data_IF_852663365523
#
_entry.id   IF_852663365523
#
_cell.length_a   1.000
_cell.length_b   1.000
_cell.length_c   1.000
_cell.angle_alpha   90.00
_cell.angle_beta   90.00
_cell.angle_gamma   90.00
#
_symmetry.space_group_name_H-M   'P 1'
#
loop_
_entity.id
_entity.type
_entity.pdbx_description
1 polymer ?
#
# COMPACT_ATOMS: atom_id res chain seq x y z
N UNK A 1 -16.82 27.85 37.34
CA UNK A 1 -18.40 26.82 36.90
C UNK A 1 -17.43 25.59 36.39
N UNK A 2 -18.08 24.96 37.60
CA UNK A 2 -17.82 23.45 37.34
C UNK A 2 -18.53 22.67 36.37
N UNK A 3 -18.01 22.82 35.00
CA UNK A 3 -19.18 22.22 33.78
C UNK A 3 -19.17 20.68 34.37
N UNK A 4 -20.22 19.98 34.18
CA UNK A 4 -20.20 18.43 34.67
C UNK A 4 -20.07 17.48 33.78
N UNK A 5 -19.69 16.41 33.85
CA UNK A 5 -19.24 15.63 32.70
C UNK A 5 -20.19 15.15 31.50
N UNK A 6 -21.70 15.16 32.29
CA UNK A 6 -22.90 14.90 31.39
C UNK A 6 -23.49 16.51 30.17
N UNK A 7 -22.50 17.44 30.60
CA UNK A 7 -22.28 18.61 29.50
C UNK A 7 -21.37 18.68 28.36
N UNK A 8 -20.60 17.60 28.93
CA UNK A 8 -19.57 17.27 27.69
C UNK A 8 -19.63 16.56 26.71
N UNK A 9 -20.58 15.59 27.45
CA UNK A 9 -21.01 14.66 26.44
C UNK A 9 -21.86 14.76 25.58
N UNK A 10 -22.88 15.44 26.17
CA UNK A 10 -24.03 16.30 25.05
C UNK A 10 -23.87 17.36 23.90
N UNK A 11 -22.39 18.00 24.37
CA UNK A 11 -21.64 18.33 23.10
C UNK A 11 -21.12 17.52 22.29
N UNK A 12 -20.43 16.67 22.82
CA UNK A 12 -19.74 15.50 21.75
C UNK A 12 -20.58 14.99 21.02
N UNK A 13 -21.73 14.69 21.37
CA UNK A 13 -22.73 13.59 21.10
C UNK A 13 -23.25 14.38 19.31
N UNK A 14 -23.19 15.03 19.04
CA UNK A 14 -23.52 15.34 17.57
C UNK A 14 -22.49 14.95 16.80
N UNK A 15 -21.34 15.36 16.64
CA UNK A 15 -20.04 15.02 16.38
C UNK A 15 -19.17 13.32 17.10
N UNK A 16 -19.65 13.04 17.39
CA UNK A 16 -19.41 11.40 17.43
C UNK A 16 -20.15 10.57 16.63
N UNK A 17 -21.46 10.92 16.72
CA UNK A 17 -22.78 10.14 16.22
C UNK A 17 -22.59 10.49 14.71
N UNK A 18 -21.88 11.52 13.92
CA UNK A 18 -21.77 12.20 12.68
C UNK A 18 -20.91 11.27 12.50
N UNK A 19 -19.65 10.74 13.34
CA UNK A 19 -18.33 10.55 13.01
C UNK A 19 -19.22 8.69 12.96
N UNK A 20 -19.87 7.96 13.79
CA UNK A 20 -20.24 7.01 13.64
C UNK A 20 -20.59 6.87 12.68
N UNK A 21 -22.05 7.82 11.90
CA UNK A 21 -22.77 7.32 11.04
C UNK A 21 -21.73 7.53 9.36
N UNK A 22 -21.19 8.01 8.86
CA UNK A 22 -19.92 7.79 8.74
C UNK A 22 -18.95 7.03 8.39
N UNK A 23 -18.75 6.01 9.10
CA UNK A 23 -17.79 5.02 9.20
C UNK A 23 -19.26 3.71 9.13
N UNK A 24 -20.21 3.56 10.19
CA UNK A 24 -20.34 2.61 10.29
C UNK A 24 -21.51 2.11 9.26
N UNK A 25 -21.67 3.37 8.29
CA UNK A 25 -22.63 3.43 7.46
C UNK A 25 -21.63 2.39 6.22
N UNK A 26 -21.00 3.27 5.35
CA UNK A 26 -20.24 2.53 4.04
C UNK A 26 -19.63 0.99 4.64
N UNK A 27 -18.93 1.23 6.01
CA UNK A 27 -17.82 -0.20 6.59
C UNK A 27 -19.50 -1.29 6.37
N UNK A 28 -20.68 -1.21 6.90
CA UNK A 28 -21.88 -2.10 7.03
C UNK A 28 -22.50 -2.55 5.07
N UNK A 29 -22.39 -1.34 4.15
CA UNK A 29 -22.55 -1.43 3.17
C UNK A 29 -21.37 -2.14 2.42
N UNK A 30 -20.06 -2.33 2.48
CA UNK A 30 -19.14 -3.30 2.43
C UNK A 30 -19.11 -4.64 2.80
N UNK A 31 -19.70 -4.89 4.26
CA UNK A 31 -20.06 -6.19 5.03
C UNK A 31 -21.09 -7.10 3.91
N UNK A 32 -21.91 -6.11 3.45
CA UNK A 32 -23.97 -6.30 2.72
C UNK A 32 -23.02 -6.80 1.49
N UNK A 33 -21.89 -6.60 0.95
CA UNK A 33 -21.50 -7.10 -0.13
C UNK A 33 -20.31 -8.35 -0.26
N UNK A 34 -19.66 -8.01 0.62
CA UNK A 34 -18.71 -8.82 1.17
C UNK A 34 -19.04 -10.76 1.68
N UNK A 35 -20.35 -10.31 2.54
CA UNK A 35 -21.30 -11.45 2.62
C UNK A 35 -22.49 -11.92 1.69
N UNK A 36 -22.43 -11.04 0.69
CA UNK A 36 -23.69 -11.03 0.15
C UNK A 36 -23.39 -12.75 -1.16
N UNK A 37 -24.34 -13.06 -2.00
CA UNK A 37 -24.61 -13.57 -2.84
C UNK A 37 -23.85 -13.21 -4.29
N UNK A 38 -23.59 -14.31 -5.22
CA UNK A 38 -23.22 -13.88 -6.60
C UNK A 38 -24.39 -13.70 -7.84
N UNK A 39 -24.55 -12.88 -8.34
CA UNK A 39 -25.15 -12.69 -9.40
C UNK A 39 -25.06 -14.54 -10.53
N UNK A 40 -25.82 -15.40 -10.41
CA UNK A 40 -24.98 -16.54 -11.77
C UNK A 40 -25.19 -15.92 -13.08
N UNK A 41 -25.79 -14.60 -13.50
CA UNK A 41 -25.85 -14.60 -14.79
C UNK A 41 -24.71 -13.88 -14.78
N UNK A 42 -25.20 -12.23 -13.94
CA UNK A 42 -24.08 -10.97 -14.81
C UNK A 42 -22.83 -11.24 -13.48
N UNK A 43 -22.90 -12.20 -12.78
CA UNK A 43 -21.64 -12.53 -12.09
C UNK A 43 -21.07 -11.25 -11.06
N UNK A 44 -22.07 -10.48 -10.72
CA UNK A 44 -21.88 -9.52 -9.60
C UNK A 44 -22.41 -9.60 -8.13
N UNK A 45 -21.59 -8.76 -7.17
CA UNK A 45 -22.31 -9.05 -5.79
C UNK A 45 -23.08 -8.27 -5.82
N UNK A 46 -24.61 -9.20 -5.22
CA UNK A 46 -25.84 -8.60 -4.80
C UNK A 46 -25.49 -8.43 -3.12
N UNK A 47 -25.47 -8.00 -2.71
CA UNK A 47 -25.41 -7.17 -1.52
C UNK A 47 -26.96 -7.65 -0.57
N UNK A 48 -26.27 -8.65 0.58
CA UNK A 48 -26.99 -8.78 1.50
C UNK A 48 -27.49 -8.07 2.70
N UNK A 49 -28.57 -7.20 2.52
CA UNK A 49 -28.82 -6.28 3.64
C UNK A 49 -29.49 -7.13 5.41
N UNK A 50 -29.51 -8.08 4.68
CA UNK A 50 -30.11 -8.94 6.00
C UNK A 50 -28.97 -9.45 6.67
N UNK A 51 -28.51 -9.43 8.05
CA UNK A 51 -27.59 -9.78 8.69
C UNK A 51 -27.68 -11.21 8.67
N UNK A 52 -28.79 -11.95 8.94
CA UNK A 52 -29.38 -12.94 9.46
C UNK A 52 -29.49 -13.76 7.99
N UNK A 53 -29.03 -13.43 6.96
CA UNK A 53 -29.21 -14.09 5.72
C UNK A 53 -27.68 -14.04 4.88
N UNK A 54 -27.09 -13.63 5.95
CA UNK A 54 -25.32 -13.43 5.31
C UNK A 54 -24.60 -14.93 5.34
N UNK A 55 -23.57 -15.31 3.90
CA UNK A 55 -23.23 -16.57 3.41
C UNK A 55 -21.72 -16.35 3.68
N UNK A 56 -21.59 -16.99 4.13
CA UNK A 56 -20.40 -17.12 5.06
C UNK A 56 -19.28 -17.67 3.91
N UNK A 57 -19.39 -18.87 3.15
CA UNK A 57 -19.42 -19.93 2.68
C UNK A 57 -17.93 -18.90 1.30
N UNK A 58 -18.30 -17.95 0.83
CA UNK A 58 -17.28 -17.02 0.10
C UNK A 58 -16.40 -16.50 0.84
N UNK A 59 -17.02 -16.17 1.92
CA UNK A 59 -15.80 -15.57 2.81
C UNK A 59 -14.64 -16.58 2.83
N UNK A 60 -14.89 -17.71 3.34
CA UNK A 60 -14.31 -18.65 3.90
C UNK A 60 -13.67 -19.28 2.18
N UNK A 61 -14.08 -19.30 1.21
CA UNK A 61 -13.36 -19.57 0.16
C UNK A 61 -12.56 -18.69 -0.52
N UNK A 62 -12.80 -17.32 -0.18
CA UNK A 62 -11.53 -16.23 -0.47
C UNK A 62 -10.35 -16.32 0.51
N UNK A 63 -10.86 -16.66 1.94
CA UNK A 63 -9.75 -17.42 2.97
C UNK A 63 -8.59 -18.17 2.26
N UNK A 64 -9.57 -19.38 2.12
CA UNK A 64 -9.05 -20.16 1.54
C UNK A 64 -8.06 -20.21 0.37
N UNK A 65 -8.05 -19.84 -0.31
CA UNK A 65 -7.95 -19.14 -1.73
C UNK A 65 -6.56 -18.10 -1.58
N UNK A 66 -6.57 -17.55 -0.18
CA UNK A 66 -5.07 -16.35 -0.01
C UNK A 66 -4.20 -17.52 0.43
N UNK A 67 -4.53 -18.75 1.46
CA UNK A 67 -3.78 -19.26 1.92
C UNK A 67 -2.98 -20.75 0.95
N UNK A 68 -4.44 -21.82 -0.10
CA UNK A 68 -3.87 -22.56 0.09
C UNK A 68 -4.39 -22.75 -1.69
N UNK A 69 -4.80 -21.68 -2.62
CA UNK A 69 -5.47 -21.12 -4.10
C UNK A 69 -4.52 -20.62 -4.87
N UNK A 70 -5.38 -19.85 -5.57
CA UNK A 70 -4.54 -19.00 -6.29
C UNK A 70 -4.15 -17.40 -6.25
N UNK A 71 -4.46 -17.24 -4.89
CA UNK A 71 -4.20 -15.34 -4.14
C UNK A 71 -3.21 -15.85 -3.45
N UNK A 72 -2.69 -17.31 -3.27
CA UNK A 72 -1.58 -17.19 -2.21
C UNK A 72 0.04 -16.46 -3.41
N UNK A 73 0.23 -16.69 -3.69
CA UNK A 73 1.21 -15.61 -4.68
C UNK A 73 1.12 -14.24 -4.25
N UNK A 74 0.15 -13.93 -4.84
CA UNK A 74 0.01 -12.25 -4.61
C UNK A 74 -0.08 -12.03 -3.00
N UNK A 75 -0.95 -12.79 -2.00
CA UNK A 75 -0.61 -12.46 -0.40
C UNK A 75 0.67 -12.60 -0.61
N UNK A 76 1.20 -13.37 -0.07
CA UNK A 76 3.27 -13.51 -0.34
C UNK A 76 3.69 -12.24 -0.98
N UNK A 77 3.36 -11.85 -2.28
CA UNK A 77 4.08 -10.98 -2.74
C UNK A 77 3.97 -9.59 -1.88
N UNK A 78 2.94 -9.25 -1.81
CA UNK A 78 2.15 -8.12 -1.60
C UNK A 78 2.67 -7.81 -0.29
N UNK A 79 2.62 -9.28 1.20
CA UNK A 79 3.52 -9.13 2.27
C UNK A 79 4.78 -9.01 2.32
N UNK A 80 5.65 -9.38 1.52
CA UNK A 80 6.96 -8.91 1.19
C UNK A 80 6.65 -7.79 0.51
N UNK A 81 6.24 -7.37 -0.22
CA UNK A 81 6.89 -5.66 -0.86
C UNK A 81 6.10 -5.06 0.22
N UNK A 82 5.26 -5.02 1.13
CA UNK A 82 4.62 -4.05 1.77
C UNK A 82 5.97 -3.93 2.86
N UNK A 83 6.39 -5.15 3.45
CA UNK A 83 7.63 -5.79 4.47
C UNK A 83 9.33 -4.81 3.96
N UNK A 84 9.15 -5.17 2.44
CA UNK A 84 10.68 -4.73 2.43
C UNK A 84 10.32 -3.25 2.28
N UNK A 85 9.20 -2.71 2.19
CA UNK A 85 9.17 -1.04 2.03
C UNK A 85 8.68 -0.31 3.32
N UNK A 86 8.54 -1.03 3.72
CA UNK A 86 8.28 -0.50 5.71
C UNK A 86 9.82 -0.56 5.94
N UNK A 87 10.85 -2.00 5.76
CA UNK A 87 12.33 -1.49 6.25
C UNK A 87 12.62 -0.84 5.68
N UNK A 88 12.97 -0.63 4.61
CA UNK A 88 13.43 0.88 3.99
C UNK A 88 12.93 2.20 4.12
N UNK A 89 11.63 2.38 4.52
CA UNK A 89 10.94 3.42 4.99
C UNK A 89 11.40 3.96 6.39
N UNK A 90 11.40 2.56 7.28
CA UNK A 90 12.34 3.46 8.34
C UNK A 90 13.76 3.75 8.31
N UNK A 91 14.44 2.87 7.37
CA UNK A 91 15.89 2.97 7.65
C UNK A 91 15.70 4.48 7.10
N UNK A 92 14.87 5.05 6.14
CA UNK A 92 15.46 6.43 5.81
C UNK A 92 14.71 7.13 6.82
N UNK A 93 13.33 7.05 7.19
CA UNK A 93 12.73 8.23 7.69
C UNK A 93 12.99 8.48 9.42
N UNK A 94 13.46 7.31 9.94
CA UNK A 94 13.42 7.48 11.33
C UNK A 94 15.05 8.13 11.28
N UNK A 95 16.19 8.27 10.92
CA UNK A 95 17.49 9.62 11.07
C UNK A 95 16.72 10.83 10.67
N UNK A 96 15.74 10.55 9.63
CA UNK A 96 15.35 12.42 9.04
C UNK A 96 14.73 12.07 10.13
N UNK A 97 13.80 11.97 10.53
CA UNK A 97 12.91 12.44 11.72
C UNK A 97 14.16 12.64 13.03
N UNK A 98 14.77 11.77 13.96
CA UNK A 98 15.29 11.80 14.85
C UNK A 98 16.35 13.37 14.73
N UNK A 99 17.07 13.63 13.43
CA UNK A 99 17.69 14.79 13.11
C UNK A 99 16.68 15.90 13.24
N UNK A 100 15.86 15.86 12.39
CA UNK A 100 14.51 17.12 12.88
C UNK A 100 14.29 17.42 14.30
N UNK A 101 13.89 16.31 15.13
CA UNK A 101 13.93 16.54 16.45
C UNK A 101 14.71 16.61 17.29
N UNK A 102 15.57 16.72 17.05
CA UNK A 102 17.04 17.25 17.89
C UNK A 102 18.08 17.89 17.41
N UNK A 103 18.29 18.58 16.22
CA UNK A 103 19.22 18.72 15.23
C UNK A 103 18.49 20.09 14.26
N UNK A 104 17.54 19.92 14.25
CA UNK A 104 17.15 21.13 13.60
C UNK A 104 16.86 22.98 14.04
N UNK A 105 16.89 22.92 15.05
CA UNK A 105 16.47 24.18 16.11
C UNK A 105 15.29 24.74 15.49
N UNK A 106 16.27 26.08 15.08
CA UNK A 106 14.85 27.41 14.51
C UNK A 106 14.68 26.64 12.77
N UNK A 107 15.43 25.77 12.13
CA UNK A 107 15.08 25.59 10.77
C UNK A 107 13.79 24.36 10.90
N UNK A 108 13.18 23.91 12.39
CA UNK A 108 12.92 22.32 11.72
C UNK A 108 11.27 22.65 11.38
N UNK A 109 10.82 23.74 11.25
CA UNK A 109 9.70 24.43 10.33
C UNK A 109 10.10 23.97 8.70
N UNK A 110 10.99 24.47 8.13
CA UNK A 110 11.63 24.73 7.21
C UNK A 110 12.00 23.34 6.59
N UNK A 111 12.52 22.81 7.23
CA UNK A 111 13.07 20.77 6.84
C UNK A 111 11.26 20.40 6.66
N UNK A 112 10.13 20.54 7.72
CA UNK A 112 9.21 19.78 7.66
C UNK A 112 8.57 20.31 6.53
N UNK A 113 8.90 21.58 6.09
CA UNK A 113 7.93 22.23 5.08
C UNK A 113 8.11 21.43 3.65
N UNK A 114 9.66 21.30 3.94
CA UNK A 114 10.39 20.70 2.33
C UNK A 114 9.91 18.71 2.64
N UNK A 115 9.31 18.71 3.45
CA UNK A 115 9.07 17.03 2.94
C UNK A 115 7.59 17.34 2.64
N UNK A 116 6.72 18.03 2.95
CA UNK A 116 5.37 18.15 3.12
C UNK A 116 5.11 18.86 1.75
N UNK A 117 5.39 19.64 1.13
CA UNK A 117 5.76 20.80 -0.08
C UNK A 117 5.62 19.42 -1.02
N UNK A 118 5.81 18.59 -1.10
CA UNK A 118 5.86 17.59 -2.57
C UNK A 118 4.84 16.78 -2.24
N UNK A 119 4.22 16.59 -1.43
CA UNK A 119 3.09 15.94 -1.36
C UNK A 119 1.58 16.61 -1.25
N UNK A 120 1.70 18.21 -1.83
CA UNK A 120 0.74 18.60 -2.05
C UNK A 120 -0.03 18.52 -3.72
N UNK A 121 1.19 18.01 -4.49
CA UNK A 121 0.82 17.71 -6.04
C UNK A 121 0.09 16.21 -5.65
N UNK A 122 -1.05 16.17 -6.77
CA UNK A 122 -1.44 15.00 -6.85
C UNK A 122 -0.63 13.47 -6.78
N UNK A 123 -1.02 12.51 -6.09
CA UNK A 123 -0.35 11.60 -5.92
C UNK A 123 -0.19 10.69 -7.39
N UNK A 124 -1.32 10.75 -8.34
CA UNK A 124 -1.16 10.56 -9.68
C UNK A 124 -0.31 10.94 -10.60
N UNK A 125 -0.08 12.33 -10.37
CA UNK A 125 1.31 13.01 -10.99
C UNK A 125 1.99 12.84 -10.58
N UNK A 126 2.29 12.67 -9.48
CA UNK A 126 3.44 12.15 -9.14
C UNK A 126 4.20 10.77 -9.40
N UNK A 127 3.36 9.77 -9.52
CA UNK A 127 3.38 8.82 -10.41
C UNK A 127 4.06 8.90 -11.66
N UNK A 128 3.11 9.51 -12.36
CA UNK A 128 3.02 9.83 -14.08
C UNK A 128 4.76 10.29 -13.82
N UNK A 129 5.18 11.25 -13.27
CA UNK A 129 6.00 11.46 -12.72
C UNK A 129 7.61 10.52 -12.40
N UNK A 130 7.55 9.68 -12.12
CA UNK A 130 8.21 8.61 -12.05
C UNK A 130 8.60 7.55 -13.46
N UNK A 131 7.13 6.75 -14.00
CA UNK A 131 6.79 6.86 -14.99
C UNK A 131 7.93 7.20 -16.01
N UNK A 132 7.66 8.37 -16.43
CA UNK A 132 8.80 9.49 -17.62
C UNK A 132 10.29 8.93 -16.82
N UNK A 133 10.19 9.24 -15.49
CA UNK A 133 11.80 9.03 -14.94
C UNK A 133 12.18 7.72 -15.10
N UNK A 134 11.84 6.74 -14.58
CA UNK A 134 11.85 5.32 -15.04
C UNK A 134 11.97 5.03 -16.42
N UNK A 135 11.00 5.83 -17.77
CA UNK A 135 11.12 5.08 -18.91
C UNK A 135 12.53 4.82 -19.26
N UNK A 136 12.52 3.99 -20.62
CA UNK A 136 13.44 3.60 -21.32
C UNK A 136 14.51 5.23 -21.80
N UNK A 137 13.73 6.00 -22.18
CA UNK A 137 14.32 7.53 -22.37
C UNK A 137 14.69 8.46 -20.94
N UNK A 138 13.96 7.81 -20.20
CA UNK A 138 14.32 8.76 -18.88
C UNK A 138 15.47 9.15 -18.63
N UNK A 139 15.40 10.44 -17.39
CA UNK A 139 16.53 10.82 -16.92
C UNK A 139 17.53 9.83 -16.07
N UNK A 140 16.37 9.36 -15.49
CA UNK A 140 17.12 8.44 -14.46
C UNK A 140 17.77 7.21 -15.08
N UNK A 141 17.12 6.91 -15.73
CA UNK A 141 17.84 5.09 -16.80
C UNK A 141 18.70 5.53 -17.89
N UNK A 142 18.89 7.07 -18.48
CA UNK A 142 20.19 6.80 -19.28
C UNK A 142 21.35 7.47 -17.61
N UNK A 143 21.17 7.99 -16.91
CA UNK A 143 22.35 7.94 -16.01
C UNK A 143 22.51 6.44 -15.19
N UNK A 144 21.85 6.08 -15.16
CA UNK A 144 22.31 4.52 -14.95
C UNK A 144 23.01 3.86 -16.02
N UNK A 145 22.70 4.07 -17.19
CA UNK A 145 23.19 3.66 -18.29
C UNK A 145 24.84 3.72 -18.11
N UNK A 146 25.05 4.76 -17.61
CA UNK A 146 26.42 5.40 -17.67
C UNK A 146 27.16 4.42 -16.64
N UNK A 147 26.38 3.91 -16.03
CA UNK A 147 27.17 2.93 -15.15
C UNK A 147 27.35 1.69 -15.73
N UNK A 148 26.88 1.42 -16.66
CA UNK A 148 26.18 0.35 -17.32
C UNK A 148 25.17 -0.70 -16.73
N UNK A 149 24.56 -0.78 -16.01
CA UNK A 149 23.04 -0.43 -15.68
C UNK A 149 22.13 -0.59 -16.77
N UNK A 150 21.61 -1.33 -17.47
CA UNK A 150 21.07 -1.63 -18.94
C UNK A 150 19.70 -2.29 -18.02
N UNK A 151 18.92 -2.02 -16.94
CA UNK A 151 17.54 -2.34 -16.63
C UNK A 151 16.75 -1.79 -17.32
N UNK A 152 15.56 -2.68 -17.57
CA UNK A 152 13.92 -2.41 -17.70
C UNK A 152 12.85 -2.22 -16.36
N UNK A 153 13.17 -0.97 -15.60
CA UNK A 153 12.45 -0.58 -14.63
C UNK A 153 10.92 -0.83 -14.69
N UNK A 154 10.33 -0.83 -15.59
CA UNK A 154 8.92 -0.26 -16.18
C UNK A 154 8.29 -1.47 -16.26
N UNK A 155 8.64 -2.39 -16.40
CA UNK A 155 8.35 -3.86 -16.94
C UNK A 155 8.69 -5.00 -15.84
N UNK A 156 7.40 -5.16 -14.99
CA UNK A 156 6.93 -6.08 -14.36
C UNK A 156 8.38 -6.15 -13.53
N UNK A 157 9.41 -4.78 -12.70
CA UNK A 157 10.07 -4.78 -11.70
C UNK A 157 9.56 -4.28 -10.07
N UNK A 158 9.75 -5.50 -9.30
CA UNK A 158 9.68 -5.76 -7.80
C UNK A 158 10.44 -4.25 -7.45
N UNK A 159 11.73 -4.25 -7.36
CA UNK A 159 12.05 -2.77 -6.89
C UNK A 159 11.78 -1.54 -7.36
N UNK A 160 10.93 -1.77 -8.64
CA UNK A 160 10.48 -0.32 -8.85
C UNK A 160 9.17 0.09 -8.32
N UNK A 161 8.19 -1.53 -8.19
CA UNK A 161 6.85 -0.96 -6.98
C UNK A 161 7.58 -0.92 -5.49
N UNK A 162 8.63 -1.41 -5.07
CA UNK A 162 9.16 -1.08 -3.63
C UNK A 162 9.02 0.43 -3.37
N UNK A 163 10.07 0.70 -4.48
CA UNK A 163 10.86 2.16 -4.86
C UNK A 163 9.01 3.31 -4.33
N UNK A 164 8.42 2.69 -5.23
CA UNK A 164 7.07 3.65 -5.29
C UNK A 164 6.15 3.43 -4.18
N UNK A 165 6.07 2.61 -3.45
CA UNK A 165 5.42 2.49 -2.17
C UNK A 165 6.42 3.02 -0.95
N UNK A 166 8.22 2.93 -1.05
CA UNK A 166 8.73 3.55 -0.02
C UNK A 166 8.22 5.52 -0.30
N UNK A 167 8.65 5.77 -1.85
CA UNK A 167 8.49 7.43 -1.93
C UNK A 167 7.16 7.77 -2.03
N UNK A 168 6.04 7.04 -1.81
CA UNK A 168 4.73 7.55 -1.44
C UNK A 168 4.31 7.51 -0.20
N UNK A 169 5.11 6.96 0.74
CA UNK A 169 4.41 6.67 2.38
C UNK A 169 5.77 7.06 2.95
N UNK A 170 7.10 7.48 2.96
CA UNK A 170 7.98 7.95 3.82
C UNK A 170 7.27 8.69 4.70
N UNK A 171 6.49 10.37 4.08
CA UNK A 171 6.63 11.40 4.48
C UNK A 171 5.86 11.03 5.73
N UNK A 172 4.62 9.94 5.50
CA UNK A 172 3.43 9.57 6.73
C UNK A 172 4.05 8.96 7.70
N UNK A 173 5.53 8.48 7.49
CA UNK A 173 6.29 7.65 8.30
C UNK A 173 6.67 8.78 9.37
N UNK A 174 7.92 9.74 8.55
CA UNK A 174 8.27 10.79 9.71
C UNK A 174 7.55 11.47 10.25
N UNK A 175 6.30 12.14 10.22
CA UNK A 175 5.57 13.11 10.66
C UNK A 175 5.12 12.41 12.16
N UNK A 176 4.91 11.27 12.16
CA UNK A 176 4.35 11.02 13.38
C UNK A 176 5.77 10.31 14.49
N UNK A 177 6.71 9.79 13.83
CA UNK A 177 7.79 9.49 14.33
C UNK A 177 8.45 10.60 14.77
N UNK A 178 8.68 12.28 13.89
CA UNK A 178 9.47 12.87 14.41
C UNK A 178 8.16 13.67 15.80
N UNK A 179 6.65 13.72 16.16
CA UNK A 179 6.22 14.41 16.58
C UNK A 179 6.53 13.08 18.32
N UNK A 180 6.32 12.15 17.84
CA UNK A 180 6.94 11.37 19.28
C UNK A 180 8.54 11.82 19.81
N UNK A 181 9.61 12.18 18.56
CA UNK A 181 10.78 12.32 19.01
C UNK A 181 11.05 13.05 19.47
N UNK A 182 10.16 14.30 19.52
CA UNK A 182 10.19 15.19 19.75
C UNK A 182 9.89 15.56 21.31
N UNK A 183 8.85 15.23 21.60
CA UNK A 183 7.93 14.90 22.55
C UNK A 183 9.38 14.35 23.79
N UNK A 184 10.35 13.55 23.76
CA UNK A 184 11.42 13.01 24.22
C UNK A 184 12.16 13.57 25.31
N UNK A 185 12.08 13.24 26.55
CA UNK A 185 13.34 14.18 26.93
C UNK A 185 14.42 13.66 27.14
N UNK A 186 15.47 14.91 26.01
CA UNK A 186 16.63 14.96 25.84
C UNK A 186 17.52 14.69 26.92
N UNK A 187 17.14 15.14 28.34
CA UNK A 187 17.49 14.96 29.37
C UNK A 187 18.34 13.75 29.54
N UNK A 188 17.50 12.95 29.44
CA UNK A 188 17.05 11.35 29.66
C UNK A 188 18.53 10.44 28.91
N UNK A 189 18.80 11.41 27.98
CA UNK A 189 20.05 10.70 27.09
C UNK A 189 21.51 11.29 27.45
N UNK A 190 21.59 12.55 27.65
CA UNK A 190 22.33 13.45 28.58
C UNK A 190 22.83 12.40 29.61
N UNK A 191 22.12 12.01 30.75
CA UNK A 191 22.38 11.58 31.86
C UNK A 191 23.00 10.32 31.80
N UNK A 192 22.47 9.39 30.58
CA UNK A 192 22.88 7.81 30.44
C UNK A 192 24.13 8.04 30.08
N UNK A 193 24.87 9.51 29.22
CA UNK A 193 26.24 9.72 28.67
C UNK A 193 26.86 10.25 29.69
N UNK A 194 26.35 10.43 30.76
CA UNK A 194 26.76 10.83 32.09
C UNK A 194 27.31 9.74 32.96
N UNK A 195 26.64 8.46 32.58
CA UNK A 195 26.92 7.23 33.44
C UNK A 195 27.93 6.27 32.32
N UNK A 196 28.13 7.39 31.90
CA UNK A 196 29.32 6.35 30.66
C UNK A 196 28.96 5.64 29.78
N UNK A 197 27.42 5.79 29.10
CA UNK A 197 27.10 4.94 27.95
C UNK A 197 27.47 5.72 26.74
N UNK A 198 28.64 4.99 26.03
CA UNK A 198 28.16 6.20 24.73
C UNK A 198 27.18 5.83 23.69
N UNK A 199 27.37 6.61 22.86
CA UNK A 199 26.37 6.99 21.42
C UNK A 199 24.99 5.95 21.15
N UNK A 200 25.82 4.42 21.15
CA UNK A 200 25.09 3.88 20.13
C UNK A 200 24.39 2.91 21.52
N UNK A 201 24.45 3.08 22.67
CA UNK A 201 24.35 2.79 23.69
C UNK A 201 23.48 3.50 24.42
N UNK A 202 23.29 4.68 24.47
CA UNK A 202 22.29 5.84 24.85
C UNK A 202 20.89 5.55 23.92
N UNK A 203 21.48 5.56 22.53
CA UNK A 203 20.90 5.42 21.62
C UNK A 203 19.74 4.02 21.45
N UNK A 204 20.54 2.66 21.72
CA UNK A 204 19.45 1.58 21.83
C UNK A 204 18.50 1.40 23.13
N UNK A 205 19.59 1.68 24.47
CA UNK A 205 18.95 1.81 25.46
C UNK A 205 17.63 3.01 26.13
N UNK A 206 17.92 3.96 25.41
CA UNK A 206 17.11 5.29 26.17
C UNK A 206 16.81 4.92 24.65
N UNK A 207 16.56 5.69 23.53
CA UNK A 207 16.02 6.40 22.30
C UNK A 207 15.13 5.47 21.86
N UNK A 208 15.57 4.38 21.65
CA UNK A 208 14.31 3.18 21.13
C UNK A 208 13.10 2.64 21.83
N UNK A 209 14.03 2.17 23.11
CA UNK A 209 12.97 2.38 23.79
C UNK A 209 11.58 3.02 24.16
N UNK A 210 11.73 4.01 24.62
CA UNK A 210 11.08 5.24 24.64
C UNK A 210 10.11 5.71 23.54
N UNK A 211 11.02 5.80 22.24
CA UNK A 211 10.44 6.10 20.52
C UNK A 211 9.34 4.91 20.19
N UNK A 212 9.51 3.41 21.31
CA UNK A 212 9.11 2.56 20.66
C UNK A 212 7.32 2.39 20.03
N UNK A 213 6.52 2.98 20.81
CA UNK A 213 4.90 2.96 20.72
C UNK A 213 5.10 4.32 19.24
N UNK A 214 5.47 5.27 19.34
CA UNK A 214 5.51 5.91 17.90
C UNK A 214 6.03 5.19 16.71
N UNK A 215 7.02 4.56 16.94
CA UNK A 215 7.48 3.32 15.76
C UNK A 215 6.58 2.45 15.40
N UNK A 216 5.54 1.69 16.31
CA UNK A 216 4.91 1.20 15.92
C UNK A 216 3.72 1.70 15.45
N UNK A 217 3.51 3.28 15.72
CA UNK A 217 2.10 3.60 15.59
C UNK A 217 2.36 4.16 14.28
N UNK A 218 3.11 4.95 14.18
CA UNK A 218 4.01 5.05 12.45
C UNK A 218 3.90 4.10 11.18
N UNK A 219 4.38 2.97 11.98
CA UNK A 219 4.54 1.67 10.97
C UNK A 219 3.10 1.22 10.27
N UNK A 220 2.20 1.20 11.93
CA UNK A 220 0.54 0.86 11.20
C UNK A 220 0.15 1.79 10.14
N UNK A 221 0.66 3.01 10.45
CA UNK A 221 -0.35 4.32 9.62
C UNK A 221 0.14 3.98 8.47
N UNK A 222 1.17 3.74 7.76
CA UNK A 222 1.82 3.16 6.50
C UNK A 222 1.68 1.93 5.98
N UNK A 223 1.67 1.02 7.08
CA UNK A 223 1.43 -0.86 6.59
C UNK A 223 0.02 -0.83 6.10
N UNK A 224 -1.02 -0.49 6.53
CA UNK A 224 -2.57 -0.47 6.17
C UNK A 224 -2.72 -0.26 4.62
N UNK A 225 -2.25 1.32 4.22
CA UNK A 225 -2.79 1.78 2.74
C UNK A 225 -1.70 0.99 2.53
N UNK A 226 -0.41 1.02 2.58
CA UNK A 226 0.49 -0.21 1.43
C UNK A 226 -0.45 -1.36 1.41
N UNK A 227 -0.92 -2.04 1.98
CA UNK A 227 -2.09 -3.42 1.78
C UNK A 227 -2.82 -3.16 0.70
N UNK A 228 -3.41 -1.57 1.01
CA UNK A 228 -4.56 -1.65 -0.21
C UNK A 228 -4.08 -1.00 -1.46
N UNK A 229 -2.43 -0.48 -1.67
CA UNK A 229 -2.04 0.11 -2.77
C UNK A 229 -2.40 -0.94 -3.95
N UNK A 230 -3.18 -0.19 -4.89
CA UNK A 230 -3.25 -0.92 -6.28
C UNK A 230 -2.61 0.04 -7.43
N UNK A 231 -2.60 1.32 -7.41
CA UNK A 231 -2.29 2.55 -8.07
C UNK A 231 -0.76 2.60 -8.10
N UNK A 232 0.24 2.05 -7.31
CA UNK A 232 1.71 1.77 -7.69
C UNK A 232 1.96 1.23 -8.67
N UNK A 233 1.45 0.03 -8.16
CA UNK A 233 1.92 -1.49 -9.39
C UNK A 233 1.45 -0.89 -10.52
N UNK A 234 0.05 -0.60 -10.70
CA UNK A 234 -0.48 -0.36 -12.16
C UNK A 234 -0.10 0.86 -13.03
N UNK A 235 0.76 1.83 -12.31
CA UNK A 235 1.37 2.55 -13.04
C UNK A 235 2.71 2.37 -13.22
N UNK A 236 3.62 1.62 -12.45
CA UNK A 236 5.02 1.83 -12.31
C UNK A 236 5.44 0.63 -13.03
N UNK A 237 4.75 -0.81 -12.79
CA UNK A 237 4.48 -2.31 -13.45
C UNK A 237 4.29 -2.46 -14.60
N UNK A 238 2.47 -2.12 -14.39
CA UNK A 238 1.92 -2.97 -15.33
C UNK A 238 2.22 -4.35 -15.91
N UNK A 239 3.09 -5.03 -14.82
CA UNK A 239 3.12 -6.32 -14.97
C UNK A 239 2.30 -6.93 -13.77
N UNK A 240 1.24 -8.27 -14.47
CA UNK A 240 1.21 -9.23 -14.07
C UNK A 240 1.72 -10.30 -12.71
N UNK A 241 3.17 -10.01 -13.09
CA UNK A 241 4.21 -10.52 -12.34
C UNK A 241 4.48 -10.02 -10.78
N UNK A 242 3.71 -8.71 -11.04
CA UNK A 242 4.44 -7.86 -9.52
C UNK A 242 2.68 -7.45 -8.94
N UNK A 243 1.88 -8.04 -9.76
CA UNK A 243 0.10 -7.57 -9.06
C UNK A 243 0.69 -7.94 -7.64
N UNK A 244 -0.60 -6.83 -6.33
CA UNK A 244 -0.50 -7.19 -5.20
C UNK A 244 -2.01 -7.06 -5.00
N UNK A 245 -2.50 -6.93 -3.97
CA UNK A 245 -3.82 -7.90 -3.29
C UNK A 245 -4.75 -6.33 -3.51
N UNK A 246 -4.43 -5.28 -3.37
CA UNK A 246 -5.12 -3.92 -3.95
C UNK A 246 -5.53 -4.08 -5.79
N UNK A 247 -4.64 -4.34 -6.46
CA UNK A 247 -4.68 -5.06 -7.73
C UNK A 247 -5.94 -5.79 -7.98
N UNK A 248 -5.75 -7.15 -7.23
CA UNK A 248 -6.79 -8.38 -7.12
C UNK A 248 -8.31 -7.54 -6.78
N UNK A 249 -8.23 -6.61 -5.65
CA UNK A 249 -9.61 -6.15 -4.91
C UNK A 249 -10.55 -5.01 -5.97
N UNK A 250 -9.38 -4.30 -6.68
CA UNK A 250 -9.32 -3.33 -7.73
C UNK A 250 -10.03 -4.17 -9.29
N UNK A 251 -9.46 -5.09 -9.76
CA UNK A 251 -9.49 -5.95 -10.62
C UNK A 251 -11.23 -6.56 -10.29
N UNK A 252 -11.63 -7.14 -9.06
CA UNK A 252 -13.11 -7.51 -8.95
C UNK A 252 -14.05 -6.27 -8.68
N UNK A 253 -13.65 -5.34 -8.17
CA UNK A 253 -14.72 -4.57 -8.27
C UNK A 253 -14.49 -3.55 -8.99
N UNK A 254 -14.23 -3.46 -10.47
CA UNK A 254 -14.42 -2.75 -11.81
C UNK A 254 -13.96 -3.52 -13.23
N UNK A 255 -13.51 -5.07 -12.80
CA UNK A 255 -13.45 -5.91 -13.96
C UNK A 255 -13.81 -6.97 -14.33
N UNK A 256 -15.30 -7.39 -13.03
CA UNK A 256 -15.69 -8.26 -13.43
C UNK A 256 -16.96 -7.86 -14.52
N UNK A 257 -17.68 -6.57 -14.53
CA UNK A 257 -18.84 -6.36 -15.88
C UNK A 257 -18.03 -5.98 -16.86
N UNK A 258 -17.07 -5.98 -17.43
CA UNK A 258 -16.34 -6.25 -18.59
C UNK A 258 -16.15 -7.32 -19.10
N UNK A 259 -16.47 -7.54 -20.35
CA UNK A 259 -16.30 -9.21 -20.96
C UNK A 259 -14.63 -9.36 -21.53
N UNK A 260 -13.88 -8.27 -21.68
CA UNK A 260 -12.52 -8.18 -22.38
C UNK A 260 -11.82 -8.76 -20.91
N UNK A 261 -12.51 -8.26 -19.76
CA UNK A 261 -11.66 -9.05 -18.64
C UNK A 261 -11.95 -10.57 -18.32
N UNK A 262 -12.76 -10.83 -18.79
CA UNK A 262 -12.80 -12.39 -18.78
C UNK A 262 -12.18 -13.07 -19.76
N UNK A 263 -11.62 -12.45 -20.59
CA UNK A 263 -10.92 -13.33 -21.99
C UNK A 263 -9.15 -13.33 -21.34
N UNK A 264 -9.30 -12.55 -20.91
CA UNK A 264 -8.04 -12.04 -19.70
C UNK A 264 -7.48 -13.06 -18.77
N UNK A 265 -8.51 -13.24 -18.30
CA UNK A 265 -8.66 -14.32 -16.64
C UNK A 265 -8.53 -15.86 -17.43
N UNK A 266 -9.45 -16.15 -18.31
CA UNK A 266 -9.53 -17.26 -19.65
C UNK A 266 -8.19 -17.33 -20.45
N UNK A 267 -7.28 -16.49 -20.78
CA UNK A 267 -6.04 -16.59 -21.08
C UNK A 267 -5.09 -17.18 -19.59
N UNK A 268 -5.37 -16.42 -18.99
CA UNK A 268 -4.18 -16.67 -17.80
C UNK A 268 -4.28 -18.14 -17.12
N UNK A 269 -5.61 -18.81 -16.88
CA UNK A 269 -5.71 -20.07 -16.80
C UNK A 269 -5.28 -21.15 -17.51
N UNK A 270 -5.17 -20.90 -18.91
CA UNK A 270 -4.79 -21.97 -19.79
C UNK A 270 -3.66 -22.68 -19.59
N UNK A 271 -3.23 -23.78 -19.45
CA UNK A 271 -1.98 -24.64 -19.05
C UNK A 271 -1.16 -24.23 -20.51
N UNK A 272 0.23 -24.12 -20.06
CA UNK A 272 1.56 -23.58 -21.01
C UNK A 272 1.32 -24.75 -22.21
N UNK A 273 0.60 -25.68 -22.33
CA UNK A 273 0.65 -27.12 -23.49
C UNK A 273 -0.92 -26.40 -24.41
N UNK A 274 -1.87 -25.50 -24.09
CA UNK A 274 -2.97 -25.16 -24.62
C UNK A 274 -2.57 -24.21 -25.46
N UNK A 275 -1.26 -23.13 -24.68
CA UNK A 275 -0.74 -22.22 -25.65
C UNK A 275 0.21 -22.20 -26.65
N UNK A 276 0.90 -23.51 -26.67
CA UNK A 276 1.88 -24.06 -27.62
C UNK A 276 0.78 -24.52 -28.97
N UNK A 277 -0.17 -25.06 -28.40
CA UNK A 277 -1.37 -25.38 -29.63
C UNK A 277 -1.96 -24.17 -30.07
N UNK A 278 -2.47 -23.09 -29.36
CA UNK A 278 -2.78 -21.99 -30.22
C UNK A 278 -1.82 -21.34 -30.92
N UNK A 279 -0.11 -21.38 -30.55
CA UNK A 279 1.01 -20.65 -31.94
C UNK A 279 0.85 -21.99 -32.97
N UNK A 280 0.83 -22.86 -32.79
CA UNK A 280 1.00 -23.88 -33.62
C UNK A 280 -0.70 -23.58 -34.93
N UNK A 281 -1.44 -23.72 -34.56
CA UNK A 281 -2.49 -23.48 -35.35
C UNK A 281 -2.46 -21.71 -36.00
N UNK A 282 -1.96 -20.50 -35.50
CA UNK A 282 -2.08 -19.45 -36.19
C UNK A 282 -0.80 -19.84 -37.23
N UNK A 283 0.16 -20.59 -36.45
CA UNK A 283 1.32 -21.23 -37.84
C UNK A 283 0.78 -21.77 -38.97
N UNK A 284 0.12 -22.42 -39.07
CA UNK A 284 -0.79 -23.50 -39.92
C UNK A 284 -2.04 -22.18 -41.15
N UNK A 285 -1.54 -20.88 -40.89
CA UNK A 285 -2.34 -20.63 -41.60
C UNK A 285 -3.77 -20.55 -41.91
N UNK A 286 -4.33 -20.84 -40.75
CA UNK A 286 -5.52 -20.34 -40.82
C UNK A 286 -6.39 -19.73 -39.50
N UNK A 287 -7.00 -18.28 -39.89
CA UNK A 287 -7.17 -17.18 -39.75
C UNK A 287 -7.74 -17.13 -38.07
N UNK A 288 -6.61 -16.44 -37.97
CA UNK A 288 -6.54 -16.05 -36.38
C UNK A 288 -7.99 -15.58 -36.08
N UNK A 289 -8.34 -14.44 -36.72
CA UNK A 289 -9.64 -13.88 -36.36
C UNK A 289 -10.93 -14.48 -35.84
N UNK A 290 -11.14 -15.88 -35.70
CA UNK A 290 -12.21 -16.63 -35.29
C UNK A 290 -11.99 -16.92 -34.04
N UNK A 291 -10.49 -17.11 -33.54
CA UNK A 291 -9.66 -17.79 -32.04
C UNK A 291 -9.59 -16.56 -31.14
N UNK A 292 -9.68 -15.06 -31.88
CA UNK A 292 -9.83 -14.07 -30.43
C UNK A 292 -11.34 -13.79 -29.92
N UNK A 293 -12.33 -14.80 -30.57
CA UNK A 293 -13.87 -14.72 -29.79
C UNK A 293 -13.74 -15.49 -28.96
N UNK A 294 -13.07 -16.65 -28.61
CA UNK A 294 -13.33 -17.99 -28.13
C UNK A 294 -12.29 -17.73 -26.76
#
# INVERSE_FOLDING_TARGET
MKITPRLWTLFALPGTTWLVALFAIPFYAVACVAFGTIDPIFLDAVPQWNPLSWDFTQASQTLASLTSGPLRGVAIRTVVYVFCAMVISFTIGFPIAYFLARHSGKRKLLFLALIIVPFWVNYLMRMLAWVNLLSSDGLFTRFMRLFGVNYNWLDGSPITVILGLVYGYVPFLILPLYATLERLDWRLIDAARDLGANSRQAFRLVTMPMSKAGLVAAGILIALPMFGDYYTNDLLSRSPSTEMLGNQIDFFLNGSSQPQNGVLVMRRRLPRKLQSFKANICNAGIKCAVLEIL
#
